data_IF_452415147140
#
_entry.id   IF_452415147140
#
_cell.length_a   1.000
_cell.length_b   1.000
_cell.length_c   1.000
_cell.angle_alpha   90.00
_cell.angle_beta   90.00
_cell.angle_gamma   90.00
#
_symmetry.space_group_name_H-M   'P 1'
#
loop_
_entity.id
_entity.type
_entity.pdbx_description
1 polymer ?
#
# COMPACT_ATOMS: atom_id res chain seq x y z
N UNK A 1 19.04 -46.09 40.08
CA UNK A 1 17.53 -46.08 39.76
C UNK A 1 17.39 -45.08 38.91
N UNK A 2 16.92 -45.49 37.59
CA UNK A 2 16.71 -44.92 36.69
C UNK A 2 15.21 -44.04 36.64
N UNK A 3 14.67 -42.58 36.16
CA UNK A 3 13.72 -43.03 35.89
C UNK A 3 13.73 -41.26 34.45
N UNK A 4 13.67 -42.17 33.87
CA UNK A 4 13.82 -41.15 32.33
C UNK A 4 12.03 -40.95 31.87
N UNK A 5 11.86 -39.93 32.26
CA UNK A 5 10.16 -39.81 31.70
C UNK A 5 10.57 -39.35 30.55
N UNK A 6 9.49 -40.25 29.41
CA UNK A 6 9.60 -39.47 28.15
C UNK A 6 8.32 -38.33 28.14
N UNK A 7 8.76 -37.97 26.75
CA UNK A 7 8.82 -36.36 26.58
C UNK A 7 7.75 -36.53 25.56
N UNK A 8 6.12 -35.84 25.69
CA UNK A 8 5.27 -35.87 24.96
C UNK A 8 5.59 -35.51 23.57
N UNK A 9 5.55 -36.57 22.22
CA UNK A 9 5.84 -35.58 21.03
C UNK A 9 5.03 -34.80 20.82
N UNK A 10 5.23 -33.00 20.83
CA UNK A 10 4.60 -31.98 20.29
C UNK A 10 3.72 -32.13 18.83
N UNK A 11 2.86 -32.28 18.92
CA UNK A 11 1.86 -32.11 17.82
C UNK A 11 2.32 -30.90 16.98
N UNK A 12 2.87 -31.26 15.78
CA UNK A 12 3.47 -29.95 14.68
C UNK A 12 2.10 -29.48 13.98
N UNK A 13 1.56 -28.11 15.19
CA UNK A 13 0.42 -27.60 14.33
C UNK A 13 0.95 -27.01 12.87
N UNK A 14 0.88 -26.76 12.33
CA UNK A 14 0.73 -26.56 10.78
C UNK A 14 0.28 -25.44 10.50
N UNK A 15 0.80 -24.60 11.33
CA UNK A 15 0.41 -23.16 10.85
C UNK A 15 1.07 -22.86 9.36
N UNK A 16 0.30 -22.17 8.06
CA UNK A 16 0.65 -22.08 7.42
C UNK A 16 1.65 -21.02 7.16
N UNK A 17 2.72 -20.85 6.65
CA UNK A 17 3.30 -19.77 6.40
C UNK A 17 2.55 -18.10 6.21
N UNK A 18 2.88 -16.77 6.72
CA UNK A 18 1.94 -15.70 7.08
C UNK A 18 1.79 -15.69 5.09
N UNK A 19 3.05 -15.68 4.21
CA UNK A 19 2.58 -15.90 3.06
C UNK A 19 1.42 -16.52 2.43
N UNK A 20 1.06 -17.88 2.69
CA UNK A 20 0.29 -18.49 2.55
C UNK A 20 -0.85 -17.85 3.39
N UNK A 21 -1.15 -17.82 4.10
CA UNK A 21 -2.50 -17.42 4.62
C UNK A 21 -2.81 -16.01 3.88
N UNK A 22 -1.91 -14.80 3.52
CA UNK A 22 -2.10 -14.02 2.96
C UNK A 22 -2.85 -14.25 1.63
N UNK A 23 -2.05 -15.52 0.63
CA UNK A 23 -2.83 -15.81 -0.56
C UNK A 23 -4.09 -16.06 -0.41
N UNK A 24 -3.97 -17.16 0.51
CA UNK A 24 -5.46 -17.42 0.40
C UNK A 24 -6.07 -16.60 1.11
N UNK A 25 -6.34 -15.62 2.23
CA UNK A 25 -6.89 -14.47 2.03
C UNK A 25 -6.86 -13.51 1.15
N UNK A 26 -6.24 -13.82 -0.12
CA UNK A 26 -6.88 -12.53 -1.35
C UNK A 26 -7.13 -13.41 -2.60
N UNK A 27 -7.20 -14.83 -2.09
CA UNK A 27 -8.46 -15.46 -2.88
C UNK A 27 -9.42 -15.75 -2.93
N UNK A 28 -9.64 -15.84 -1.25
CA UNK A 28 -10.86 -16.18 -0.75
C UNK A 28 -11.64 -14.61 -0.75
N UNK A 29 -11.04 -13.58 -0.27
CA UNK A 29 -11.48 -12.22 -0.53
C UNK A 29 -12.42 -12.04 -2.24
N UNK A 30 -11.52 -12.19 -2.83
CA UNK A 30 -11.73 -12.01 -4.03
C UNK A 30 -13.17 -12.99 -4.48
N UNK A 31 -12.59 -14.01 -4.08
CA UNK A 31 -14.00 -14.71 -4.38
C UNK A 31 -15.66 -14.22 -3.62
N UNK A 32 -15.62 -14.22 -2.25
CA UNK A 32 -16.76 -13.50 -1.71
C UNK A 32 -17.17 -11.95 -2.44
N UNK A 33 -16.32 -10.88 -3.09
CA UNK A 33 -16.24 -9.93 -3.42
C UNK A 33 -16.76 -10.59 -4.94
N UNK A 34 -16.90 -11.50 -5.69
CA UNK A 34 -17.42 -11.94 -6.50
C UNK A 34 -18.85 -12.62 -6.43
N UNK A 35 -18.95 -12.91 -5.46
CA UNK A 35 -20.03 -13.81 -5.05
C UNK A 35 -21.35 -12.87 -4.82
N UNK A 36 -20.70 -12.25 -3.67
CA UNK A 36 -21.74 -10.94 -2.84
C UNK A 36 -21.33 -9.71 -3.12
N UNK A 37 -21.30 -8.96 -4.14
CA UNK A 37 -21.03 -7.72 -3.73
C UNK A 37 -21.72 -6.54 -2.91
N UNK A 38 -23.11 -7.01 -2.34
CA UNK A 38 -23.96 -6.37 -1.28
C UNK A 38 -22.48 -6.00 -0.26
N UNK A 39 -22.00 -7.39 -0.32
CA UNK A 39 -21.04 -7.43 1.55
C UNK A 39 -20.39 -5.97 1.26
N UNK A 40 -19.96 -5.51 0.40
CA UNK A 40 -18.90 -4.73 0.11
C UNK A 40 -19.04 -3.50 1.68
N UNK A 41 -19.96 -3.17 1.88
CA UNK A 41 -20.51 -1.76 2.85
C UNK A 41 -20.13 -2.27 4.01
N UNK A 42 -20.16 -3.93 4.61
CA UNK A 42 -19.62 -3.98 6.01
C UNK A 42 -18.04 -4.32 5.99
N UNK A 43 -17.68 -5.27 4.80
CA UNK A 43 -16.12 -5.10 4.38
C UNK A 43 -15.28 -3.68 4.46
N UNK A 44 -15.61 -2.30 4.04
CA UNK A 44 -15.44 -1.14 4.26
C UNK A 44 -14.71 -0.64 5.00
N UNK A 45 -15.74 -1.22 6.58
CA UNK A 45 -14.99 -0.47 7.74
C UNK A 45 -14.26 -1.15 8.23
N UNK A 46 -14.05 -2.71 7.87
CA UNK A 46 -12.68 -3.34 8.05
C UNK A 46 -11.35 -3.08 7.55
N UNK A 47 -11.32 -2.48 6.29
CA UNK A 47 -10.73 -2.21 4.98
C UNK A 47 -9.92 -0.99 5.68
N UNK A 48 -11.15 0.00 5.73
CA UNK A 48 -10.83 1.33 6.33
C UNK A 48 -10.03 1.23 7.28
N UNK A 49 -10.04 0.59 8.60
CA UNK A 49 -9.60 0.58 9.99
C UNK A 49 -8.00 -0.60 9.40
N UNK A 50 -7.97 -1.03 8.93
CA UNK A 50 -6.85 -2.09 8.51
C UNK A 50 -5.63 -1.26 7.64
N UNK A 51 -5.90 -0.19 7.08
CA UNK A 51 -5.72 0.47 5.90
C UNK A 51 -5.05 1.79 7.13
N UNK A 52 -6.02 2.51 7.98
CA UNK A 52 -5.48 3.40 8.49
C UNK A 52 -4.41 3.10 9.70
N UNK A 53 -4.18 1.66 10.41
CA UNK A 53 -3.58 1.41 10.68
C UNK A 53 -1.98 1.04 10.40
N UNK A 54 -2.34 0.78 9.19
CA UNK A 54 -1.06 1.05 8.59
C UNK A 54 -0.59 2.09 8.29
N UNK A 55 -1.13 3.23 7.66
CA UNK A 55 -0.50 4.14 7.56
C UNK A 55 -0.42 4.58 8.79
N UNK A 56 -0.81 4.41 10.24
CA UNK A 56 -0.60 5.29 11.30
C UNK A 56 0.76 4.47 11.90
N UNK A 57 1.22 3.30 11.50
CA UNK A 57 2.38 2.76 11.50
C UNK A 57 3.60 3.31 10.50
N UNK A 58 3.40 3.47 9.81
CA UNK A 58 4.29 4.05 8.38
C UNK A 58 5.21 5.41 8.81
N UNK A 59 4.55 6.36 9.20
CA UNK A 59 5.23 7.70 9.31
C UNK A 59 5.94 7.20 10.42
N UNK A 60 6.05 6.86 12.16
CA UNK A 60 6.99 6.35 12.88
C UNK A 60 8.58 5.69 12.34
N UNK A 61 7.69 4.51 11.20
CA UNK A 61 8.77 3.85 11.03
C UNK A 61 9.90 4.41 9.97
N UNK A 62 9.09 5.24 8.60
CA UNK A 62 10.15 5.83 7.80
C UNK A 62 11.04 6.93 8.50
N UNK A 63 10.40 7.73 9.63
CA UNK A 63 11.23 8.68 10.46
C UNK A 63 12.39 7.96 11.44
N UNK A 64 12.24 6.42 12.12
CA UNK A 64 13.24 6.01 12.69
C UNK A 64 14.45 5.44 12.10
N UNK A 65 13.62 4.85 10.72
CA UNK A 65 14.83 4.28 9.39
C UNK A 65 15.69 5.04 9.08
N UNK A 66 15.05 6.42 8.84
CA UNK A 66 16.15 7.19 8.49
C UNK A 66 17.05 7.84 9.68
N UNK A 67 16.73 8.06 10.44
CA UNK A 67 17.59 8.70 12.04
C UNK A 67 18.30 7.14 12.67
N UNK A 68 17.69 6.57 12.45
CA UNK A 68 18.94 4.98 12.81
C UNK A 68 19.97 5.04 11.30
N UNK A 69 19.75 5.30 9.95
CA UNK A 69 20.18 5.09 9.11
C UNK A 69 22.04 6.51 8.72
N UNK A 70 21.19 7.54 9.38
CA UNK A 70 22.27 8.43 9.55
C UNK A 70 22.83 8.64 10.60
N UNK A 71 22.61 8.02 11.99
CA UNK A 71 23.50 8.13 12.92
C UNK A 71 24.37 7.04 13.14
N UNK A 72 24.00 5.69 12.38
CA UNK A 72 25.06 4.78 12.44
C UNK A 72 26.11 5.08 11.16
N UNK A 73 26.30 6.04 10.73
CA UNK A 73 26.75 6.17 9.62
C UNK A 73 28.31 6.83 9.73
N UNK A 74 29.35 6.06 10.57
CA UNK A 74 30.05 7.36 11.17
C UNK A 74 30.91 8.03 10.75
N UNK A 75 30.67 8.58 9.61
CA UNK A 75 31.65 9.52 8.34
C UNK A 75 30.56 10.06 7.58
N UNK A 76 29.82 11.35 8.04
CA UNK A 76 29.23 12.18 6.82
C UNK A 76 29.27 12.04 5.60
N UNK A 77 30.46 12.80 5.47
CA UNK A 77 31.13 12.49 4.07
C UNK A 77 31.47 11.19 3.18
N UNK A 78 31.34 10.13 3.85
CA UNK A 78 31.36 8.85 3.39
C UNK A 78 30.07 8.70 2.83
N UNK A 79 28.73 9.31 3.77
CA UNK A 79 27.60 8.56 3.91
C UNK A 79 26.54 9.75 2.50
N UNK A 80 27.41 10.59 2.57
CA UNK A 80 27.02 11.73 1.74
C UNK A 80 27.36 11.47 0.15
N UNK A 81 28.14 10.46 0.09
CA UNK A 81 28.91 10.47 -1.55
C UNK A 81 27.38 8.69 -1.61
N UNK A 82 27.67 8.28 -0.84
CA UNK A 82 26.43 6.85 -0.70
C UNK A 82 25.35 7.28 -1.25
N UNK A 83 25.00 8.50 -0.45
CA UNK A 83 23.14 9.24 -0.56
C UNK A 83 23.03 9.17 -1.96
N UNK A 84 23.97 10.79 -2.63
CA UNK A 84 24.18 11.07 -3.87
C UNK A 84 23.76 9.89 -5.32
N UNK A 85 24.71 8.40 -4.74
CA UNK A 85 24.48 7.42 -5.77
C UNK A 85 23.34 7.15 -5.55
N UNK A 86 22.56 7.00 -4.35
CA UNK A 86 21.68 6.30 -4.24
C UNK A 86 19.98 7.29 -4.39
N UNK A 87 20.18 8.50 -4.82
CA UNK A 87 19.42 9.51 -4.68
C UNK A 87 19.57 9.17 -6.73
N UNK A 88 20.61 9.23 -7.15
CA UNK A 88 20.64 8.94 -8.90
C UNK A 88 20.07 7.81 -9.20
N UNK A 89 20.47 6.35 -8.88
CA UNK A 89 19.45 5.73 -8.76
C UNK A 89 18.32 5.60 -8.39
N UNK A 90 17.86 5.74 -7.44
CA UNK A 90 15.94 6.02 -6.90
C UNK A 90 15.68 6.80 -7.97
N UNK A 91 15.99 8.28 -8.67
CA UNK A 91 14.96 8.72 -9.35
C UNK A 91 15.38 8.19 -10.98
N UNK A 92 16.37 7.48 -11.22
CA UNK A 92 16.44 6.83 -12.64
C UNK A 92 15.27 5.19 -12.67
N UNK A 93 15.58 4.49 -11.47
CA UNK A 93 14.51 3.57 -11.16
C UNK A 93 13.18 4.20 -11.48
N UNK A 94 12.65 5.38 -10.16
CA UNK A 94 10.95 5.85 -10.35
C UNK A 94 10.49 6.17 -11.59
N UNK A 95 11.69 7.55 -12.91
CA UNK A 95 11.40 7.56 -13.61
C UNK A 95 11.44 5.86 -14.85
N UNK A 96 11.76 5.12 -14.97
CA UNK A 96 12.03 4.12 -15.44
C UNK A 96 10.41 3.62 -15.35
N UNK A 97 10.01 3.22 -14.05
CA UNK A 97 8.90 2.69 -13.62
C UNK A 97 7.70 3.72 -13.52
N UNK A 98 8.02 4.65 -13.79
CA UNK A 98 6.67 5.78 -13.90
C UNK A 98 6.48 5.75 -15.42
N UNK A 99 8.02 5.63 -16.28
CA UNK A 99 7.37 5.65 -17.85
C UNK A 99 6.89 3.96 -18.61
N UNK A 100 6.86 3.30 -17.79
CA UNK A 100 6.63 1.95 -17.80
C UNK A 100 5.32 1.80 -17.58
N UNK A 101 4.62 2.28 -16.18
CA UNK A 101 3.25 2.05 -15.63
C UNK A 101 2.73 2.93 -16.56
N UNK A 102 2.58 4.39 -16.60
CA UNK A 102 2.29 5.42 -17.76
C UNK A 102 1.86 4.89 -19.03
N UNK A 103 2.55 4.17 -20.04
CA UNK A 103 3.19 3.52 -21.02
C UNK A 103 1.60 2.23 -21.16
N UNK A 104 1.76 1.13 -19.82
CA UNK A 104 1.02 0.65 -19.60
C UNK A 104 -0.60 0.67 -19.59
N UNK A 105 -0.81 1.55 -18.65
CA UNK A 105 -1.98 2.71 -18.25
C UNK A 105 -2.60 2.87 -19.23
N UNK A 106 -1.63 3.86 -20.52
CA UNK A 106 -2.22 4.29 -21.63
C UNK A 106 -2.63 3.60 -22.10
N UNK A 107 -1.99 2.49 -22.78
CA UNK A 107 -2.30 1.24 -23.54
C UNK A 107 -3.75 0.60 -23.02
N UNK A 108 -3.57 -0.18 -21.97
CA UNK A 108 -4.70 -0.83 -21.26
C UNK A 108 -6.05 -0.05 -21.11
N UNK A 109 -6.07 1.08 -20.65
CA UNK A 109 -7.08 2.26 -19.81
C UNK A 109 -7.72 1.37 -18.92
N UNK A 110 -7.02 1.01 -18.17
CA UNK A 110 -7.90 0.72 -17.35
C UNK A 110 -8.98 1.22 -16.27
N UNK A 111 -10.05 0.76 -16.42
CA UNK A 111 -11.38 1.40 -15.76
C UNK A 111 -11.86 2.47 -17.02
N UNK A 112 -11.79 2.26 -18.13
CA UNK A 112 -12.18 2.59 -19.25
C UNK A 112 -13.50 2.24 -19.42
N UNK A 113 -15.11 2.88 -18.99
CA UNK A 113 -16.55 2.20 -19.05
C UNK A 113 -16.84 1.83 -17.36
N UNK A 114 -15.70 2.05 -16.49
CA UNK A 114 -16.64 2.35 -15.12
C UNK A 114 -16.58 3.77 -14.59
N UNK A 115 -18.37 3.30 -14.33
CA UNK A 115 -19.11 4.92 -13.72
C UNK A 115 -18.45 5.16 -12.30
N UNK A 116 -17.58 6.06 -12.36
CA UNK A 116 -17.34 6.18 -10.98
C UNK A 116 -18.29 7.00 -9.96
N UNK A 117 -19.29 6.80 -9.55
CA UNK A 117 -19.92 7.44 -8.27
C UNK A 117 -19.27 8.76 -8.01
N UNK A 118 -19.63 9.98 -8.93
CA UNK A 118 -18.71 10.91 -8.63
C UNK A 118 -19.17 11.76 -7.60
N UNK A 119 -19.09 11.29 -6.02
CA UNK A 119 -19.33 11.87 -5.01
C UNK A 119 -18.60 13.46 -4.93
N UNK A 120 -16.99 13.46 -5.63
CA UNK A 120 -16.59 14.79 -5.61
C UNK A 120 -16.59 15.35 -7.16
N UNK A 121 -17.42 15.46 -7.78
CA UNK A 121 -17.66 15.95 -9.18
C UNK A 121 -18.63 17.15 -8.98
N UNK A 122 -19.62 17.07 -7.77
CA UNK A 122 -20.67 17.77 -7.51
C UNK A 122 -20.13 19.28 -6.52
N UNK A 123 -18.81 19.71 -6.03
CA UNK A 123 -18.35 20.34 -5.64
C UNK A 123 -17.38 21.20 -6.51
N UNK A 124 -16.66 20.38 -7.84
CA UNK A 124 -16.08 20.96 -8.87
C UNK A 124 -17.04 21.61 -9.59
N UNK A 125 -18.13 21.32 -10.12
CA UNK A 125 -19.12 21.73 -11.08
C UNK A 125 -19.51 22.78 -10.08
N UNK A 126 -20.03 23.36 -9.07
CA UNK A 126 -20.34 24.28 -8.57
C UNK A 126 -19.20 25.20 -8.45
N UNK A 127 -17.80 24.95 -8.58
CA UNK A 127 -16.78 25.67 -8.73
C UNK A 127 -16.84 26.49 -9.82
N UNK A 128 -17.03 25.67 -10.81
CA UNK A 128 -16.42 26.09 -12.09
C UNK A 128 -17.88 26.60 -12.76
N UNK A 129 -19.03 26.53 -11.90
CA UNK A 129 -19.72 27.74 -12.08
C UNK A 129 -19.53 28.72 -11.50
N UNK A 130 -19.16 28.95 -10.80
CA UNK A 130 -19.39 30.16 -9.89
C UNK A 130 -17.94 31.10 -10.61
N UNK A 131 -17.05 30.54 -11.36
CA UNK A 131 -15.79 31.46 -11.78
C UNK A 131 -16.39 31.96 -13.49
N UNK A 132 -17.35 31.20 -14.21
CA UNK A 132 -18.47 32.04 -15.47
C UNK A 132 -19.21 33.34 -15.12
N UNK A 133 -19.48 33.47 -14.06
CA UNK A 133 -20.27 34.12 -13.56
C UNK A 133 -19.74 35.55 -13.14
N UNK A 134 -18.52 36.09 -13.53
CA UNK A 134 -17.88 37.45 -13.20
C UNK A 134 -16.94 38.09 -13.99
N UNK A 135 -16.99 37.55 -15.45
CA UNK A 135 -16.57 38.15 -16.35
C UNK A 135 -16.88 38.93 -17.53
N UNK A 136 -18.52 38.55 -16.82
CA UNK A 136 -19.83 39.25 -17.74
C UNK A 136 -20.24 40.76 -17.47
N UNK A 137 -19.48 41.49 -16.84
CA UNK A 137 -20.25 42.74 -16.78
C UNK A 137 -18.70 43.91 -16.94
#
# INVERSE_FOLDING_TARGET
MSASTAQPARRRWYRPSLTVQIMIGLVVGGFIGWLRPDWGNAVYFLRDIFINLIKSIIAPLVFSTIVVGIAGAGALRKVGRMGIKALIYFEILTTAALVIGLAVVNLTKPGAGVALAATNTDVLKTISQRDRGHGAR
#
